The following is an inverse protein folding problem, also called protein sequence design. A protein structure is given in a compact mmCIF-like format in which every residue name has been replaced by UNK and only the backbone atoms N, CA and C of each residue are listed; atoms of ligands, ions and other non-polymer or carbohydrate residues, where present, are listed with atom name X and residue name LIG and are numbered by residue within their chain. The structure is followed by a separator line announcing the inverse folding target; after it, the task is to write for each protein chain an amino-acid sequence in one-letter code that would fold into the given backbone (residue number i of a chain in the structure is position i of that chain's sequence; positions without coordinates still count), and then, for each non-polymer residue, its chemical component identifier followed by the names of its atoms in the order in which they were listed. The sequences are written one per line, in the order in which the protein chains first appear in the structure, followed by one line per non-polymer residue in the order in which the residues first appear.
data_IF_891662556616
#
_entry.id   IF_891662556616
#
_cell.length_a   1.000
_cell.length_b   1.000
_cell.length_c   1.000
_cell.angle_alpha   90.00
_cell.angle_beta   90.00
_cell.angle_gamma   90.00
#
_symmetry.space_group_name_H-M   'P 1'
#
loop_
_entity.id
_entity.type
_entity.pdbx_description
1 polymer ?
#
# COMPACT_ATOMS: atom_id res chain seq x y z
N UNK A 1 8.71 -12.18 -2.48
CA UNK A 1 8.11 -10.28 -2.46
C UNK A 1 9.23 -10.31 -1.22
N UNK A 2 9.79 -8.53 -1.89
CA UNK A 2 10.07 -8.12 -0.65
C UNK A 2 9.58 -7.13 -0.37
N UNK A 3 9.26 -7.32 0.93
CA UNK A 3 8.56 -6.03 1.61
C UNK A 3 9.25 -4.56 1.89
N UNK A 4 10.46 -4.47 1.77
CA UNK A 4 11.08 -2.94 2.01
C UNK A 4 10.87 -2.77 0.47
N UNK A 5 11.56 -3.68 -0.89
CA UNK A 5 11.23 -2.70 -1.84
C UNK A 5 9.93 -2.35 -2.53
N UNK A 6 8.85 -3.23 -2.30
CA UNK A 6 7.63 -3.08 -2.57
C UNK A 6 7.08 -1.84 -1.57
N UNK A 7 7.27 -1.70 -0.87
CA UNK A 7 6.56 -0.82 0.09
C UNK A 7 7.31 0.70 -0.50
N UNK A 8 8.66 0.41 -0.55
CA UNK A 8 9.48 1.96 -1.58
C UNK A 8 8.83 2.27 -2.64
N UNK A 9 8.72 1.02 -3.33
CA UNK A 9 7.98 1.43 -4.65
C UNK A 9 6.55 2.15 -4.59
N UNK A 10 5.84 1.41 -3.60
CA UNK A 10 4.58 1.88 -3.65
C UNK A 10 4.55 3.56 -3.01
N UNK A 11 5.20 3.78 -2.02
CA UNK A 11 5.24 5.05 -1.89
C UNK A 11 5.81 6.20 -3.09
N UNK A 12 6.62 5.74 -3.61
CA UNK A 12 7.28 6.13 -4.88
C UNK A 12 6.02 6.63 -6.12
N UNK A 13 5.30 5.86 -6.15
CA UNK A 13 3.34 6.38 -6.95
C UNK A 13 2.88 7.11 -5.86
N UNK A 14 2.68 7.15 -4.41
CA UNK A 14 2.17 7.61 -3.58
C UNK A 14 2.72 9.33 -3.47
N UNK A 15 4.17 9.51 -4.12
CA UNK A 15 4.57 10.66 -3.86
C UNK A 15 3.76 11.24 -5.47
N UNK A 16 3.93 10.29 -6.73
CA UNK A 16 3.69 11.08 -7.97
C UNK A 16 1.94 10.97 -7.68
N UNK A 17 1.42 10.98 -6.80
CA UNK A 17 -0.22 11.28 -7.00
C UNK A 17 -0.53 10.43 -7.80
N UNK A 18 -0.06 8.70 -7.80
CA UNK A 18 -0.98 7.61 -8.63
C UNK A 18 -0.96 7.03 -7.17
N UNK A 19 -2.02 7.13 -6.88
CA UNK A 19 -2.88 6.13 -5.94
C UNK A 19 -3.57 4.77 -6.42
N UNK A 20 -4.08 4.69 -7.61
CA UNK A 20 -4.44 3.57 -8.16
C UNK A 20 -2.94 2.24 -8.64
N UNK A 21 -1.81 2.77 -8.83
CA UNK A 21 -1.19 1.78 -9.13
C UNK A 21 -0.71 1.63 -7.68
N UNK A 22 -0.03 2.77 -6.69
CA UNK A 22 -0.08 2.40 -5.00
C UNK A 22 -0.64 1.22 -4.20
N UNK A 23 -2.39 1.59 -4.91
CA UNK A 23 -3.31 0.30 -4.08
C UNK A 23 -2.80 -0.68 -4.67
N UNK A 24 -2.72 -1.06 -5.80
CA UNK A 24 -2.80 -2.36 -7.23
C UNK A 24 -1.59 -2.92 -6.29
N UNK A 25 -0.85 -2.03 -6.24
CA UNK A 25 0.50 -3.12 -5.85
C UNK A 25 0.32 -3.56 -4.09
N UNK A 26 -0.11 -2.79 -3.39
CA UNK A 26 -0.09 -2.40 -2.34
C UNK A 26 -0.98 -4.33 -1.97
N UNK A 27 -1.87 -3.83 -2.77
CA UNK A 27 -3.13 -5.10 -2.94
C UNK A 27 -2.35 -6.47 -2.86
N UNK A 28 -1.72 -6.33 -4.30
CA UNK A 28 -1.38 -7.99 -4.47
C UNK A 28 -0.12 -8.12 -3.48
N UNK A 29 0.64 -7.24 -2.67
CA UNK A 29 1.41 -7.94 -1.66
C UNK A 29 0.87 -8.57 -0.74
N UNK A 30 -0.38 -7.85 -0.26
CA UNK A 30 -1.19 -8.11 0.64
C UNK A 30 -1.33 -9.80 0.13
N UNK A 31 -2.29 -9.87 -0.45
CA UNK A 31 -2.70 -11.07 -1.54
C UNK A 31 -1.48 -12.26 -1.11
N UNK A 32 -0.48 -12.07 -1.75
CA UNK A 32 0.91 -12.79 -1.46
C UNK A 32 0.97 -13.34 -0.44
N UNK A 33 1.20 -12.29 0.62
CA UNK A 33 1.67 -12.66 2.23
C UNK A 33 0.27 -13.28 2.48
N UNK A 34 -0.90 -13.17 2.52
CA UNK A 34 -1.93 -14.05 2.88
C UNK A 34 -1.96 -15.27 2.39
N UNK A 35 -1.68 -15.48 1.16
CA UNK A 35 -1.19 -17.01 0.66
C UNK A 35 -0.38 -17.69 0.99
N UNK A 36 1.09 -16.86 1.57
CA UNK A 36 1.97 -17.59 2.39
C UNK A 36 1.50 -17.95 3.93
N UNK A 37 0.69 -17.66 4.34
CA UNK A 37 0.19 -17.48 5.61
C UNK A 37 1.18 -16.54 6.58
N UNK A 38 1.84 -15.60 5.97
CA UNK A 38 2.80 -14.78 6.70
C UNK A 38 1.50 -13.57 7.19
N UNK A 39 1.04 -13.89 8.40
CA UNK A 39 0.03 -12.74 8.81
C UNK A 39 1.21 -11.06 9.44
N UNK A 40 2.46 -11.45 9.57
CA UNK A 40 3.32 -10.08 9.96
C UNK A 40 3.28 -9.06 8.95
N UNK A 41 3.47 -9.72 7.51
CA UNK A 41 3.44 -8.98 6.01
C UNK A 41 1.89 -8.45 5.47
N UNK A 42 1.08 -9.46 6.41
CA UNK A 42 -0.15 -9.09 5.76
C UNK A 42 -0.68 -8.12 6.74
N UNK A 43 -0.55 -7.87 8.02
CA UNK A 43 -0.67 -6.63 8.93
C UNK A 43 0.61 -5.42 8.39
N UNK A 44 1.58 -5.27 7.74
CA UNK A 44 2.36 -4.56 7.32
C UNK A 44 1.47 -3.74 5.65
N UNK A 45 1.34 -4.74 4.85
CA UNK A 45 0.39 -3.98 4.30
C UNK A 45 -0.83 -3.64 4.20
N UNK A 46 -1.95 -3.99 5.03
CA UNK A 46 -3.24 -3.38 5.84
C UNK A 46 -2.73 -1.92 6.12
N UNK A 47 -1.41 -1.81 6.90
CA UNK A 47 -1.03 -0.28 7.57
C UNK A 47 -0.68 0.33 6.12
N UNK A 48 -0.24 -0.01 5.40
CA UNK A 48 0.47 0.94 3.98
C UNK A 48 -0.94 1.18 3.58
N UNK A 49 -2.06 0.40 2.81
CA UNK A 49 -3.04 0.28 2.11
C UNK A 49 -4.18 1.89 3.04
N UNK A 50 -4.05 1.75 4.44
CA UNK A 50 -4.21 2.64 5.03
C UNK A 50 -4.00 3.54 5.31
N UNK A 51 -2.46 3.95 5.38
CA UNK A 51 -1.87 5.38 4.98
C UNK A 51 -2.18 5.90 3.48
N UNK A 52 -2.52 5.23 2.59
CA UNK A 52 -2.13 5.87 1.18
C UNK A 52 -4.03 6.12 1.26
N UNK A 53 -4.76 5.84 2.04
CA UNK A 53 -6.35 5.98 1.65
C UNK A 53 -6.66 7.03 2.48
N UNK A 54 -5.66 7.49 3.31
CA UNK A 54 -5.34 9.20 4.54
C UNK A 54 -4.53 9.71 3.67
N UNK A 55 -4.24 9.55 3.05
CA UNK A 55 -3.44 10.61 2.19
C UNK A 55 -4.36 10.90 1.20
N UNK A 56 -5.15 10.14 0.61
CA UNK A 56 -5.91 10.64 -0.42
C UNK A 56 -7.29 11.42 0.30
N UNK A 57 -7.43 11.05 1.46
CA UNK A 57 -8.48 11.95 2.37
C UNK A 57 -8.11 13.31 3.14
N UNK A 58 -6.85 13.52 2.79
CA UNK A 58 -5.79 14.81 2.98
C UNK A 58 -5.83 15.84 1.82
N UNK A 59 -5.43 14.71 0.35
CA UNK A 59 -5.31 15.52 -0.63
C UNK A 59 -6.47 15.77 -1.42
N UNK A 60 -7.70 15.20 -1.23
CA UNK A 60 -9.26 15.14 -1.89
C UNK A 60 -10.42 15.23 -1.08
N UNK A 61 -10.18 14.95 0.06
CA UNK A 61 -11.31 15.08 1.12
C UNK A 61 -11.58 16.39 1.51
N UNK A 62 -12.56 16.54 1.43
CA UNK A 62 -13.76 18.30 2.09
C UNK A 62 -12.84 19.30 2.13
N UNK A 63 -13.05 20.37 1.14
CA UNK A 63 -12.41 21.32 1.22
C UNK A 63 -14.08 21.76 2.38
#
# INVERSE_FOLDING_TARGET
MDIEAETKTIQEFVDKGNFHAAMNIAISALNDRRRNDDQKGTDHFLDVIRGIADTMAQAFGSR
#
